data_IF_550847224175
#
_entry.id   IF_550847224175
#
_cell.length_a   1.000
_cell.length_b   1.000
_cell.length_c   1.000
_cell.angle_alpha   90.00
_cell.angle_beta   90.00
_cell.angle_gamma   90.00
#
_symmetry.space_group_name_H-M   'P 1'
#
loop_
_entity.id
_entity.type
_entity.pdbx_description
1 polymer ?
#
# COMPACT_ATOMS: atom_id res chain seq x y z
N UNK A 1 27.07 17.20 18.04
CA UNK A 1 26.80 16.60 16.61
C UNK A 1 25.36 16.19 16.65
N UNK A 2 25.17 15.10 16.82
CA UNK A 2 23.68 14.20 16.13
C UNK A 2 22.65 14.90 16.74
N UNK A 3 23.00 15.62 18.33
CA UNK A 3 21.45 15.87 19.35
C UNK A 3 21.18 16.95 18.39
N UNK A 4 21.77 18.26 18.53
CA UNK A 4 21.82 19.26 17.38
C UNK A 4 21.47 19.20 16.30
N UNK A 5 22.08 18.00 15.01
CA UNK A 5 21.40 18.09 13.91
C UNK A 5 20.13 17.65 14.19
N UNK A 6 19.62 16.75 15.10
CA UNK A 6 18.12 16.22 15.38
C UNK A 6 17.45 17.43 15.89
N UNK A 7 17.82 17.85 16.72
CA UNK A 7 17.12 19.30 17.34
C UNK A 7 16.81 20.15 16.25
N UNK A 8 17.80 20.67 15.70
CA UNK A 8 17.57 21.93 14.48
C UNK A 8 17.42 21.27 13.13
N UNK A 9 18.39 20.12 12.88
CA UNK A 9 17.90 20.34 10.84
C UNK A 9 17.37 18.75 10.52
N UNK A 10 17.13 17.94 11.99
CA UNK A 10 16.11 16.93 11.11
C UNK A 10 14.75 16.95 11.91
N UNK A 11 13.97 17.74 12.48
CA UNK A 11 13.20 18.12 12.90
C UNK A 11 11.87 18.14 12.90
N UNK A 12 12.23 19.12 11.73
CA UNK A 12 11.03 19.24 9.98
C UNK A 12 10.79 18.09 9.86
N UNK A 13 11.68 17.48 9.04
CA UNK A 13 11.81 16.17 8.28
C UNK A 13 11.27 14.80 9.02
N UNK A 14 11.17 14.99 10.37
CA UNK A 14 10.97 13.81 11.50
C UNK A 14 9.03 14.46 11.93
N UNK A 15 8.66 15.32 11.77
CA UNK A 15 7.64 16.29 11.69
C UNK A 15 6.48 15.69 10.73
N UNK A 16 7.04 15.83 9.52
CA UNK A 16 6.25 15.27 8.17
C UNK A 16 6.35 14.48 7.70
N UNK A 17 7.28 13.34 8.58
CA UNK A 17 6.93 11.53 8.33
C UNK A 17 6.04 11.35 9.43
N UNK A 18 5.90 11.75 10.75
CA UNK A 18 4.99 11.10 11.56
C UNK A 18 3.73 11.50 11.27
N UNK A 19 3.40 12.82 10.40
CA UNK A 19 2.16 13.49 10.20
C UNK A 19 1.75 12.44 8.85
N UNK A 20 2.44 11.50 8.64
CA UNK A 20 2.08 11.52 7.28
C UNK A 20 1.96 9.84 7.75
N UNK A 21 2.55 8.88 8.57
CA UNK A 21 2.21 8.07 9.52
C UNK A 21 1.16 8.27 9.96
N UNK A 22 0.96 9.40 11.04
CA UNK A 22 -0.57 9.12 11.56
C UNK A 22 -2.06 9.34 10.72
N UNK A 23 -1.66 10.40 9.46
CA UNK A 23 -2.36 9.90 8.40
C UNK A 23 -3.25 8.44 7.79
N UNK A 24 -2.03 7.60 7.25
CA UNK A 24 -2.15 6.25 7.16
C UNK A 24 -2.37 5.52 8.00
N UNK A 25 -2.29 5.53 9.80
CA UNK A 25 -3.00 4.73 10.78
C UNK A 25 -4.21 5.02 10.89
N UNK A 26 -4.80 6.51 10.24
CA UNK A 26 -6.14 6.19 10.30
C UNK A 26 -6.90 6.18 9.42
N UNK A 27 -5.90 5.35 8.45
CA UNK A 27 -7.16 5.05 6.94
C UNK A 27 -7.56 3.50 7.48
N UNK A 28 -8.49 2.67 6.95
CA UNK A 28 -8.76 1.60 6.95
C UNK A 28 -8.03 0.60 5.79
N UNK A 29 -6.67 0.98 5.66
CA UNK A 29 -5.79 0.12 4.67
C UNK A 29 -5.07 -1.08 5.70
N UNK A 30 -5.35 -2.30 4.80
CA UNK A 30 -4.17 -3.36 5.36
C UNK A 30 -3.20 -3.38 4.67
N UNK A 31 -2.08 -4.17 5.29
CA UNK A 31 -0.36 -3.98 5.32
C UNK A 31 0.04 -3.17 6.33
N UNK A 32 -0.71 -2.43 6.47
CA UNK A 32 0.01 -1.16 7.72
C UNK A 32 0.62 -2.09 9.01
N UNK A 33 2.02 -1.64 9.28
CA UNK A 33 2.72 -1.86 10.70
C UNK A 33 1.52 -1.79 11.74
N UNK A 34 2.15 -2.78 12.52
CA UNK A 34 1.26 -3.14 14.18
C UNK A 34 0.06 -1.47 13.85
N UNK A 35 -1.55 -1.95 14.10
CA UNK A 35 -2.14 -1.01 14.52
C UNK A 35 -2.94 -1.34 16.14
N UNK A 36 -2.73 -2.53 16.63
CA UNK A 36 -3.41 -2.95 17.81
C UNK A 36 -3.71 -1.47 18.93
N UNK A 37 -2.93 -0.82 18.86
CA UNK A 37 -3.18 0.97 19.40
C UNK A 37 -2.19 1.89 18.59
N UNK A 38 -3.37 3.13 18.92
CA UNK A 38 -2.90 4.24 17.89
C UNK A 38 -1.67 4.61 18.41
N UNK A 39 -0.84 4.94 17.40
CA UNK A 39 0.08 5.73 17.41
C UNK A 39 1.83 4.26 17.05
N UNK A 40 1.42 2.94 17.44
CA UNK A 40 2.16 1.57 17.16
C UNK A 40 3.27 1.96 15.68
N UNK A 41 2.91 2.67 14.75
CA UNK A 41 3.42 2.45 13.54
C UNK A 41 4.87 3.57 13.84
N UNK A 42 4.05 4.74 14.57
CA UNK A 42 5.22 6.02 14.98
C UNK A 42 6.02 5.54 16.13
N UNK A 43 5.75 4.60 16.73
CA UNK A 43 6.34 3.87 17.95
C UNK A 43 7.72 3.73 17.43
N UNK A 44 7.69 2.89 16.77
CA UNK A 44 8.66 1.70 15.66
C UNK A 44 9.27 2.69 15.10
N UNK A 45 9.38 3.46 14.55
CA UNK A 45 9.96 4.65 13.52
C UNK A 45 10.39 5.29 14.38
N UNK A 46 10.42 5.48 15.83
CA UNK A 46 11.05 6.60 16.48
C UNK A 46 12.24 5.23 17.22
N UNK A 47 11.89 3.91 17.72
CA UNK A 47 12.99 3.27 17.90
C UNK A 47 13.92 3.13 17.07
N UNK A 48 13.47 3.01 15.42
CA UNK A 48 14.90 3.09 14.58
C UNK A 48 15.66 4.60 14.74
N UNK A 49 14.78 5.64 14.85
CA UNK A 49 15.79 6.60 15.27
C UNK A 49 16.72 6.94 16.26
N UNK A 50 16.34 6.10 17.33
CA UNK A 50 16.69 6.11 17.90
C UNK A 50 18.24 5.18 18.43
N UNK A 51 18.24 4.21 17.25
CA UNK A 51 19.46 3.57 17.10
C UNK A 51 20.48 4.67 16.43
N UNK A 52 19.99 5.77 16.18
CA UNK A 52 21.20 6.47 15.28
C UNK A 52 22.60 7.02 15.80
N UNK A 53 23.57 6.55 15.68
CA UNK A 53 24.74 6.58 16.29
C UNK A 53 25.84 7.83 16.10
N UNK A 54 25.41 8.46 14.68
CA UNK A 54 25.98 9.45 14.02
C UNK A 54 25.12 10.19 12.53
N UNK A 55 25.55 11.47 12.65
CA UNK A 55 24.35 11.89 11.58
C UNK A 55 24.27 11.03 10.28
N UNK A 56 25.08 10.37 9.89
CA UNK A 56 25.61 9.31 8.60
C UNK A 56 24.36 8.65 8.49
N UNK A 57 23.99 7.85 10.22
CA UNK A 57 23.22 7.20 10.43
C UNK A 57 22.04 7.29 10.64
N UNK A 58 21.66 8.10 11.35
CA UNK A 58 20.40 8.96 11.10
C UNK A 58 19.60 9.23 9.49
N UNK A 59 20.94 9.43 8.43
CA UNK A 59 20.19 9.77 7.21
C UNK A 59 19.71 8.61 6.67
N UNK A 60 20.91 7.81 6.74
CA UNK A 60 20.43 6.42 6.36
C UNK A 60 18.88 5.73 7.01
N UNK A 61 18.61 6.14 7.94
CA UNK A 61 17.30 5.22 8.62
C UNK A 61 16.31 6.12 8.07
N UNK A 62 16.66 7.66 7.94
CA UNK A 62 15.25 8.49 7.70
C UNK A 62 15.50 8.00 5.80
N UNK A 63 15.76 7.89 5.08
CA UNK A 63 15.84 7.67 3.56
C UNK A 63 15.31 6.09 3.31
N UNK A 64 15.23 5.20 4.51
CA UNK A 64 14.88 4.01 4.49
C UNK A 64 13.11 4.15 4.98
N UNK A 65 12.79 5.11 6.24
CA UNK A 65 11.56 5.18 6.27
C UNK A 65 10.66 5.54 5.38
N UNK A 66 11.33 6.75 5.04
CA UNK A 66 10.53 7.45 4.24
C UNK A 66 10.21 6.56 3.16
N UNK A 67 11.04 6.09 2.65
CA UNK A 67 10.68 4.91 1.26
C UNK A 67 9.57 3.61 1.35
N UNK A 68 9.79 3.78 2.60
CA UNK A 68 9.18 2.10 3.38
C UNK A 68 7.57 2.77 3.55
N UNK A 69 6.90 3.97 3.94
CA UNK A 69 6.00 5.02 3.93
C UNK A 69 5.52 5.24 2.39
N UNK A 70 6.49 5.89 1.90
CA UNK A 70 6.02 6.24 0.35
C UNK A 70 5.40 4.52 -0.37
N UNK A 71 5.91 3.70 -0.11
CA UNK A 71 5.28 2.52 -0.60
C UNK A 71 4.04 2.09 0.00
N UNK A 72 3.24 2.28 0.87
CA UNK A 72 2.58 1.99 2.07
C UNK A 72 1.41 2.95 1.70
N UNK A 73 1.72 4.36 1.05
CA UNK A 73 1.30 5.14 0.97
C UNK A 73 -0.03 5.12 -0.71
N UNK A 74 1.37 4.60 -1.16
CA UNK A 74 0.91 4.19 -3.02
C UNK A 74 0.13 2.99 -2.73
N UNK A 75 0.64 1.68 -2.09
CA UNK A 75 -0.69 0.53 -1.87
C UNK A 75 -1.41 0.90 -1.25
N UNK A 76 -2.11 1.97 0.16
CA UNK A 76 -3.20 2.24 0.60
C UNK A 76 -4.08 2.80 -0.08
N UNK A 77 -3.29 3.92 -1.28
CA UNK A 77 -3.67 4.29 -2.56
C UNK A 77 -4.78 3.50 -3.45
N UNK A 78 -3.77 2.59 -3.64
CA UNK A 78 -4.15 1.46 -5.08
C UNK A 78 -5.27 0.90 -4.34
N UNK A 79 -5.32 0.35 -3.05
CA UNK A 79 -6.15 -0.36 -2.54
C UNK A 79 -7.80 0.08 -2.46
N UNK A 80 -7.30 1.66 -1.96
CA UNK A 80 -8.37 2.69 -1.90
C UNK A 80 -9.95 2.39 -3.38
N UNK A 81 -8.62 2.88 -4.82
CA UNK A 81 -8.88 3.08 -5.94
C UNK A 81 -9.60 1.58 -6.36
N UNK A 82 -8.87 0.69 -5.90
CA UNK A 82 -9.97 -0.68 -6.42
C UNK A 82 -10.75 -0.93 -6.03
N UNK A 83 -11.12 -1.20 -4.31
CA UNK A 83 -12.13 -0.87 -3.86
C UNK A 83 -13.25 -0.10 -4.18
N UNK A 84 -12.88 1.35 -4.39
CA UNK A 84 -13.96 2.57 -5.09
C UNK A 84 -14.88 1.79 -6.22
N UNK A 85 -13.91 1.53 -7.27
CA UNK A 85 -14.09 1.06 -8.94
C UNK A 85 -14.87 -0.24 -8.17
N UNK A 86 -14.88 -1.30 -7.86
CA UNK A 86 -15.38 -3.02 -7.33
C UNK A 86 -16.97 -2.32 -6.44
N UNK A 87 -17.14 -1.47 -5.74
CA UNK A 87 -18.36 -1.18 -5.38
C UNK A 87 -19.28 -0.34 -5.75
N UNK A 88 -18.41 -0.09 -7.25
CA UNK A 88 -19.60 0.49 -8.27
C UNK A 88 -19.91 -0.38 -9.04
N UNK A 89 -19.74 -1.62 -9.08
CA UNK A 89 -19.79 -2.46 -10.17
C UNK A 89 -21.37 -2.99 -9.88
N UNK A 90 -22.37 -2.81 -11.31
CA UNK A 90 -23.40 -2.86 -10.82
C UNK A 90 -23.66 -4.42 -10.43
N UNK A 91 -22.88 -5.07 -10.78
CA UNK A 91 -23.43 -7.14 -10.29
C UNK A 91 -22.53 -7.52 -9.03
N UNK A 92 -22.05 -6.08 -8.06
CA UNK A 92 -21.48 -6.54 -7.26
C UNK A 92 -22.17 -7.13 -6.26
N UNK A 93 -23.27 -7.32 -5.99
CA UNK A 93 -24.05 -8.14 -5.01
C UNK A 93 -24.01 -9.62 -5.34
N UNK A 94 -24.15 -9.42 -6.91
CA UNK A 94 -24.18 -11.07 -6.88
C UNK A 94 -22.87 -12.15 -6.86
N UNK A 95 -21.30 -11.27 -7.18
CA UNK A 95 -20.45 -11.39 -6.92
C UNK A 95 -20.18 -12.14 -5.73
N UNK A 96 -20.64 -10.97 -4.71
CA UNK A 96 -19.70 -11.06 -2.87
C UNK A 96 -21.17 -12.58 -2.90
N UNK A 97 -22.35 -12.89 -3.72
CA UNK A 97 -22.94 -14.09 -2.96
C UNK A 97 -22.23 -15.42 -2.93
N UNK A 98 -21.72 -15.49 -4.24
CA UNK A 98 -21.10 -16.07 -4.77
C UNK A 98 -19.43 -16.35 -4.69
N UNK A 99 -18.72 -15.22 -4.51
CA UNK A 99 -17.33 -15.55 -4.12
C UNK A 99 -16.90 -15.59 -2.85
N UNK A 100 -15.81 -16.58 -2.78
CA UNK A 100 -15.39 -16.75 -1.43
C UNK A 100 -14.91 -15.70 -0.42
N UNK A 101 -15.18 -14.51 -1.47
CA UNK A 101 -13.79 -12.67 -0.84
C UNK A 101 -15.66 -12.14 -0.50
N UNK A 102 -15.44 -11.92 0.76
CA UNK A 102 -16.29 -10.90 1.67
C UNK A 102 -15.63 -9.73 1.59
N UNK A 103 -14.76 -9.54 1.72
CA UNK A 103 -13.99 -8.66 2.31
C UNK A 103 -13.04 -7.88 0.90
N UNK A 104 -13.67 -6.79 0.37
CA UNK A 104 -13.23 -6.55 -1.00
C UNK A 104 -11.16 -5.55 -0.70
N UNK A 105 -11.84 -4.98 0.96
CA UNK A 105 -10.47 -4.12 1.10
C UNK A 105 -9.31 -5.50 1.27
N UNK A 106 -9.40 -6.21 2.05
CA UNK A 106 -8.34 -7.12 2.36
C UNK A 106 -8.33 -8.03 1.18
N UNK A 107 -8.81 -8.18 -0.24
CA UNK A 107 -8.71 -9.24 -1.40
C UNK A 107 -8.14 -7.99 -2.32
N UNK A 108 -8.25 -6.35 -1.97
CA UNK A 108 -7.43 -5.82 -2.76
C UNK A 108 -6.11 -5.42 -2.15
N UNK A 109 -5.63 -5.90 -0.90
CA UNK A 109 -4.52 -5.67 -0.56
C UNK A 109 -3.50 -7.16 -0.71
N UNK A 110 -4.19 -8.40 -0.73
CA UNK A 110 -3.69 -9.61 -1.32
C UNK A 110 -3.30 -9.23 -2.59
N UNK A 111 -4.13 -9.13 -3.40
CA UNK A 111 -3.88 -8.73 -4.57
C UNK A 111 -2.52 -7.92 -4.97
N UNK A 112 -2.52 -6.78 -4.45
CA UNK A 112 -1.18 -5.74 -4.34
C UNK A 112 -0.28 -6.23 -4.02
N UNK A 113 -0.08 -7.63 -2.81
CA UNK A 113 1.03 -8.01 -2.31
C UNK A 113 1.51 -9.12 -3.30
N UNK A 114 0.47 -9.73 -3.99
CA UNK A 114 0.80 -11.22 -4.78
C UNK A 114 1.35 -10.60 -6.25
N UNK A 115 0.89 -8.84 -7.07
CA UNK A 115 1.00 -8.56 -7.95
C UNK A 115 3.19 -7.77 -7.78
N UNK A 116 3.04 -8.00 -6.23
CA UNK A 116 4.16 -7.06 -6.24
C UNK A 116 5.53 -8.39 -5.62
N UNK A 117 5.19 -9.24 -5.09
CA UNK A 117 5.72 -10.02 -4.53
C UNK A 117 6.93 -10.72 -5.27
N UNK A 118 7.03 -10.82 -6.04
CA UNK A 118 8.64 -10.77 -6.98
C UNK A 118 9.85 -10.01 -6.56
N UNK A 119 9.20 -8.84 -5.75
CA UNK A 119 9.99 -7.50 -6.03
C UNK A 119 9.89 -7.37 -4.06
N UNK A 120 8.86 -7.50 -3.08
CA UNK A 120 8.59 -7.96 -1.85
C UNK A 120 9.87 -8.51 -1.32
N UNK A 121 10.76 -9.05 -1.59
CA UNK A 121 12.03 -9.52 -0.87
C UNK A 121 13.18 -8.10 -0.68
N UNK A 122 12.65 -7.05 -0.64
CA UNK A 122 13.29 -5.98 0.13
C UNK A 122 14.91 -5.71 0.21
N UNK A 123 15.69 -6.73 -0.16
CA UNK A 123 17.00 -6.72 0.39
C UNK A 123 17.66 -5.71 -0.30
N UNK A 124 17.82 -5.15 -1.37
CA UNK A 124 18.46 -3.96 -2.64
C UNK A 124 17.39 -3.16 -2.78
N UNK A 125 18.43 -1.63 -3.10
CA UNK A 125 17.64 -0.81 -3.35
C UNK A 125 17.28 -0.21 -4.79
N UNK A 126 17.62 -1.77 -5.76
CA UNK A 126 17.13 -2.10 -7.20
C UNK A 126 15.60 -2.45 -7.14
N UNK A 127 15.67 -3.59 -6.16
CA UNK A 127 14.37 -4.11 -5.87
C UNK A 127 13.05 -2.65 -5.64
N UNK A 128 13.47 -2.20 -4.62
CA UNK A 128 12.99 -0.78 -4.22
C UNK A 128 12.09 0.05 -5.33
N UNK A 129 13.31 0.33 -6.23
CA UNK A 129 12.96 1.01 -7.07
C UNK A 129 11.77 -0.16 -8.10
N UNK A 130 12.20 -1.23 -8.67
CA UNK A 130 11.14 -1.71 -9.45
C UNK A 130 9.47 -1.79 -8.69
N UNK A 131 9.63 -1.87 -7.57
CA UNK A 131 8.33 -1.76 -6.60
C UNK A 131 7.54 -0.91 -6.84
N UNK A 132 8.16 0.60 -6.24
CA UNK A 132 7.69 1.62 -6.41
C UNK A 132 7.30 2.36 -8.35
N UNK A 133 8.29 1.75 -8.76
CA UNK A 133 7.90 1.86 -10.18
C UNK A 133 6.71 0.93 -11.08
N UNK A 134 6.35 -0.21 -10.13
CA UNK A 134 5.62 -1.02 -10.64
C UNK A 134 4.29 -0.37 -9.96
N UNK A 135 4.15 0.25 -8.93
CA UNK A 135 2.80 0.10 -8.24
C UNK A 135 2.71 2.20 -8.21
N UNK A 136 3.54 2.93 -9.17
CA UNK A 136 3.60 4.17 -9.53
C UNK A 136 2.61 3.74 -10.96
N UNK A 137 3.05 3.10 -12.11
CA UNK A 137 2.74 2.41 -12.99
C UNK A 137 0.87 1.83 -12.70
N UNK A 138 0.89 1.45 -11.95
CA UNK A 138 -1.18 1.00 -11.53
C UNK A 138 -1.53 1.92 -10.82
N UNK A 139 -1.12 2.81 -10.31
CA UNK A 139 -1.74 4.33 -9.65
C UNK A 139 -1.97 5.28 -10.97
N UNK A 140 -0.83 5.71 -12.02
CA UNK A 140 -1.42 6.24 -13.78
C UNK A 140 -2.09 5.45 -14.11
N UNK A 141 -2.05 3.91 -14.16
CA UNK A 141 -3.24 3.36 -15.09
C UNK A 141 -4.47 3.44 -14.62
N UNK A 142 -4.93 3.40 -13.66
CA UNK A 142 -6.25 3.10 -12.75
C UNK A 142 -6.79 4.66 -12.60
N UNK A 143 -6.04 5.85 -12.57
CA UNK A 143 -6.40 7.29 -12.50
C UNK A 143 -6.75 7.68 -13.53
N UNK A 144 -6.33 6.98 -14.88
CA UNK A 144 -6.36 7.66 -16.61
C UNK A 144 -7.79 7.00 -16.91
N UNK A 145 -7.58 5.91 -16.13
CA UNK A 145 -8.96 4.79 -17.25
C UNK A 145 -9.79 4.05 -16.15
N UNK A 146 -9.68 4.30 -14.86
CA UNK A 146 -10.37 3.83 -14.29
C UNK A 146 -10.79 2.25 -14.55
N UNK A 147 -11.89 1.89 -14.86
CA UNK A 147 -12.31 0.11 -15.02
C UNK A 147 -11.74 -0.57 -16.14
N UNK A 148 -10.98 1.11 -17.17
CA UNK A 148 -10.68 0.25 -18.36
C UNK A 148 -8.81 0.13 -18.04
N UNK A 149 -8.36 0.19 -17.02
CA UNK A 149 -7.75 -0.03 -16.44
C UNK A 149 -7.07 -1.49 -16.72
N UNK A 150 -5.82 -2.02 -16.78
CA UNK A 150 -5.63 -3.40 -16.80
C UNK A 150 -5.60 -4.05 -15.05
N UNK A 151 -4.98 -3.20 -14.50
CA UNK A 151 -4.67 -3.40 -12.97
C UNK A 151 -6.32 -4.10 -12.50
N UNK A 152 -7.09 -2.98 -12.89
CA UNK A 152 -8.90 -3.21 -12.16
C UNK A 152 -9.27 -4.61 -12.65
N UNK A 153 -9.39 -4.70 -14.18
CA UNK A 153 -9.29 -5.83 -14.78
C UNK A 153 -8.80 -7.34 -14.41
N UNK A 154 -7.72 -7.20 -13.85
CA UNK A 154 -7.37 -8.43 -13.45
C UNK A 154 -7.88 -8.35 -11.90
N UNK A 155 -7.63 -7.39 -11.03
CA UNK A 155 -8.19 -7.09 -9.82
C UNK A 155 -9.89 -7.72 -9.75
N UNK A 156 -10.53 -7.54 -10.73
CA UNK A 156 -11.92 -8.21 -11.08
C UNK A 156 -11.99 -9.34 -11.08
N UNK A 157 -11.75 -9.40 -12.15
CA UNK A 157 -11.36 -11.37 -12.78
C UNK A 157 -10.51 -12.02 -11.38
N UNK A 158 -9.96 -11.69 -10.37
CA UNK A 158 -9.86 -12.29 -9.26
C UNK A 158 -10.52 -13.16 -8.39
N UNK A 159 -11.87 -12.07 -8.37
CA UNK A 159 -13.14 -12.42 -7.97
C UNK A 159 -13.63 -13.25 -8.36
N UNK A 160 -14.11 -13.51 -9.68
CA UNK A 160 -14.27 -14.00 -10.67
C UNK A 160 -13.85 -14.33 -12.06
N UNK A 161 -13.30 -15.51 -11.78
CA UNK A 161 -12.67 -16.02 -13.39
C UNK A 161 -13.72 -16.27 -14.54
N UNK A 162 -13.43 -16.59 -15.69
CA UNK A 162 -14.18 -17.42 -16.68
C UNK A 162 -14.94 -18.31 -15.97
N UNK A 163 -14.06 -19.29 -15.69
CA UNK A 163 -14.87 -20.62 -15.65
C UNK A 163 -16.48 -20.05 -14.16
N UNK A 164 -15.88 -19.28 -12.79
CA UNK A 164 -16.65 -19.38 -12.44
C UNK A 164 -17.97 -18.51 -13.09
N UNK A 165 -17.08 -17.25 -14.22
CA UNK A 165 -18.97 -16.69 -14.48
C UNK A 165 -19.40 -17.80 -15.51
N UNK A 166 -18.86 -18.54 -15.95
CA UNK A 166 -19.64 -19.27 -16.69
C UNK A 166 -20.83 -20.33 -16.36
N UNK A 167 -20.09 -20.68 -14.67
CA UNK A 167 -21.01 -21.66 -14.01
C UNK A 167 -21.43 -21.21 -13.45
N UNK A 168 -21.57 -20.08 -13.01
CA UNK A 168 -23.00 -19.29 -12.19
C UNK A 168 -23.66 -18.33 -13.41
N UNK A 169 -23.53 -18.17 -14.64
CA UNK A 169 -24.60 -17.01 -15.67
C UNK A 169 -23.97 -15.61 -15.00
N UNK A 170 -22.64 -15.40 -15.15
CA UNK A 170 -22.41 -14.27 -15.71
C UNK A 170 -21.70 -13.67 -16.48
N UNK A 171 -21.89 -11.87 -16.58
CA UNK A 171 -21.86 -11.71 -18.17
C UNK A 171 -19.77 -11.86 -17.94
N UNK A 172 -19.57 -12.15 -18.95
CA UNK A 172 -17.85 -12.73 -19.71
C UNK A 172 -17.50 -11.20 -19.09
N UNK A 173 -16.00 -10.88 -19.23
CA UNK A 173 -15.47 -9.48 -18.80
C UNK A 173 -14.69 -9.03 -20.50
#
# INVERSE_FOLDING_TARGET
ELATFRNVIAANNEAELYSRITFLENQNYYGLPPQTRPGEYGAIVREHFDQAIHVGHYRRIYDQELLELQILEVKGALQNRLHELMLSEPNLPRILELSPYNNIREHAFSFIEDSTESVSALRHSFQRDIMWGTLTSYIQDISGRGRHSEIYREFYRSFTDENFRQFHGLPLP
#
